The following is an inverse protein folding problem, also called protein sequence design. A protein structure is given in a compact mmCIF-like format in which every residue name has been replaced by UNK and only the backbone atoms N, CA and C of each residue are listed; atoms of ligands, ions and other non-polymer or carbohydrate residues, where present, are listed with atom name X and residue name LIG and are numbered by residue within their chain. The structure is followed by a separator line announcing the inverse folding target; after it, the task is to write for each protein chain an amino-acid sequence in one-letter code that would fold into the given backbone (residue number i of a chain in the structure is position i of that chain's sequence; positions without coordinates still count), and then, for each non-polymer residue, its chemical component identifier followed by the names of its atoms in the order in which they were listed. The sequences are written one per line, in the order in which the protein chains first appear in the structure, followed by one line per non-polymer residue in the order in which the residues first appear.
data_IF_245380582134
#
_entry.id   IF_245380582134
#
_cell.length_a   1.000
_cell.length_b   1.000
_cell.length_c   1.000
_cell.angle_alpha   90.00
_cell.angle_beta   90.00
_cell.angle_gamma   90.00
#
_symmetry.space_group_name_H-M   'P 1'
#
loop_
_entity.id
_entity.type
_entity.pdbx_description
1 polymer ?
#
# COMPACT_ATOMS: atom_id res chain seq x y z
N UNK A 1 -7.81 -5.11 9.55
CA UNK A 1 -6.21 -4.76 9.99
C UNK A 1 -5.87 -3.48 9.31
N UNK A 2 -5.37 -2.70 10.33
CA UNK A 2 -4.30 -1.61 9.79
C UNK A 2 -3.36 -0.73 10.28
N UNK A 3 -2.34 -0.39 9.34
CA UNK A 3 -1.02 0.08 9.71
C UNK A 3 -1.17 1.59 9.51
N UNK A 4 -0.41 2.40 10.31
CA UNK A 4 -0.06 3.77 9.91
C UNK A 4 1.47 3.83 9.41
N UNK A 5 1.71 5.12 8.55
CA UNK A 5 2.60 5.08 7.70
C UNK A 5 3.05 6.71 8.23
N UNK A 6 4.39 6.52 8.59
CA UNK A 6 4.96 8.41 8.99
C UNK A 6 4.82 9.17 7.63
N UNK A 7 4.18 9.25 6.90
CA UNK A 7 3.82 10.21 5.98
C UNK A 7 2.35 10.58 5.60
N UNK A 8 1.55 9.63 6.53
CA UNK A 8 0.44 10.34 6.97
C UNK A 8 -0.53 9.15 6.31
N UNK A 9 -0.10 8.18 5.59
CA UNK A 9 -1.08 7.16 5.43
C UNK A 9 -1.54 6.47 6.18
N UNK A 10 -2.91 5.62 6.16
CA UNK A 10 -3.19 4.71 6.58
C UNK A 10 -3.44 3.61 5.49
N UNK A 11 -2.49 2.34 5.67
CA UNK A 11 -3.03 1.19 4.93
C UNK A 11 -3.91 0.12 5.78
N UNK A 12 -5.12 -0.51 5.06
CA UNK A 12 -6.30 -0.99 5.47
C UNK A 12 -6.06 -3.02 4.65
N UNK A 13 -5.70 -3.71 5.26
CA UNK A 13 -5.86 -5.12 5.04
C UNK A 13 -6.68 -6.02 5.26
N UNK A 14 -7.65 -6.88 3.90
CA UNK A 14 -8.64 -7.66 4.16
C UNK A 14 -9.36 -8.79 3.62
N UNK A 15 -9.13 -9.66 3.66
CA UNK A 15 -9.94 -10.47 5.08
C UNK A 15 -8.16 -11.26 5.89
N UNK A 16 -7.72 -10.34 6.63
CA UNK A 16 -6.39 -10.91 7.33
C UNK A 16 -6.46 -11.24 9.26
N UNK A 17 -6.15 -12.65 9.05
CA UNK A 17 -6.34 -12.93 10.75
C UNK A 17 -4.39 -12.57 10.98
N UNK A 18 -4.81 -11.06 12.17
CA UNK A 18 -3.44 -10.81 12.23
C UNK A 18 -2.65 -11.32 13.21
N UNK A 19 -0.94 -11.18 12.82
CA UNK A 19 -0.17 -11.93 14.24
C UNK A 19 0.32 -11.09 14.40
N UNK A 20 0.00 -9.52 14.03
CA UNK A 20 0.69 -8.13 15.16
C UNK A 20 -0.53 -7.59 15.83
N UNK A 21 -0.09 -7.27 17.38
CA UNK A 21 -1.33 -6.48 17.91
C UNK A 21 -0.88 -4.88 17.75
N UNK A 22 -2.38 -4.19 18.05
CA UNK A 22 -2.37 -2.89 18.06
C UNK A 22 -1.35 -2.19 18.92
N UNK A 23 -0.36 -0.94 18.12
CA UNK A 23 0.59 -0.37 18.81
C UNK A 23 1.94 -1.23 18.76
N UNK A 24 2.13 -2.37 17.82
CA UNK A 24 3.08 -3.10 16.91
C UNK A 24 3.92 -1.86 15.86
N UNK A 25 5.33 -1.97 16.26
CA UNK A 25 5.98 -0.92 15.21
C UNK A 25 6.74 -2.39 14.36
N UNK A 26 6.51 -1.83 12.79
CA UNK A 26 6.27 -2.74 11.73
C UNK A 26 7.41 -2.23 10.77
N UNK A 27 8.01 -3.16 10.09
CA UNK A 27 8.81 -2.18 8.88
C UNK A 27 8.46 -3.04 7.54
N UNK A 28 9.15 -2.47 6.40
CA UNK A 28 8.69 -3.00 4.77
C UNK A 28 8.79 -4.77 4.71
N UNK A 29 8.23 -5.40 4.65
CA UNK A 29 8.65 -7.09 4.46
C UNK A 29 8.36 -7.67 5.89
N UNK A 30 7.97 -6.94 6.85
CA UNK A 30 7.22 -8.00 7.64
C UNK A 30 5.96 -8.40 8.22
N UNK A 31 5.98 -10.00 8.31
CA UNK A 31 4.69 -10.11 8.23
C UNK A 31 3.12 -9.72 9.20
N UNK A 32 2.55 -9.47 8.61
CA UNK A 32 1.36 -8.50 9.27
C UNK A 32 0.19 -9.56 9.47
N UNK A 33 0.11 -11.04 9.17
CA UNK A 33 -0.94 -11.42 9.07
C UNK A 33 -0.84 -12.72 8.71
N UNK A 34 -1.70 -13.57 8.54
CA UNK A 34 -2.29 -14.75 6.89
C UNK A 34 -3.02 -14.16 6.77
N UNK A 35 -3.49 -14.38 5.08
CA UNK A 35 -4.85 -14.37 4.30
C UNK A 35 -5.93 -15.44 4.39
N UNK A 36 -7.24 -14.81 5.08
CA UNK A 36 -8.05 -15.83 4.74
C UNK A 36 -8.98 -16.23 3.48
N UNK A 37 -9.34 -17.44 3.51
CA UNK A 37 -10.09 -17.72 2.35
C UNK A 37 -11.36 -16.99 2.04
N UNK A 38 -12.02 -16.43 1.38
CA UNK A 38 -13.26 -16.23 0.66
C UNK A 38 -13.53 -15.03 1.32
N UNK A 39 -13.79 -14.10 0.67
CA UNK A 39 -14.67 -12.87 0.70
C UNK A 39 -15.79 -12.25 0.17
N UNK A 40 -16.62 -11.44 0.24
CA UNK A 40 -17.68 -11.28 -0.08
C UNK A 40 -17.94 -10.43 -1.37
N UNK A 41 -18.00 -11.09 -2.53
CA UNK A 41 -17.80 -9.71 -3.63
C UNK A 41 -16.46 -10.91 -4.69
N UNK A 42 -15.36 -11.47 -4.23
CA UNK A 42 -14.63 -11.95 -4.59
C UNK A 42 -14.77 -13.08 -5.52
N UNK A 43 -14.36 -13.25 -7.30
CA UNK A 43 -14.57 -14.21 -7.56
C UNK A 43 -13.47 -15.69 -7.46
N UNK A 44 -12.15 -15.49 -6.36
CA UNK A 44 -11.71 -16.08 -6.19
C UNK A 44 -11.56 -17.18 -4.71
N UNK A 45 -11.03 -18.18 -4.81
CA UNK A 45 -11.03 -18.87 -3.35
C UNK A 45 -10.34 -17.76 -2.35
N UNK A 46 -9.50 -17.00 -2.21
CA UNK A 46 -8.82 -15.98 -1.64
C UNK A 46 -8.84 -14.67 -2.48
N UNK A 47 -8.43 -13.75 -1.83
CA UNK A 47 -8.19 -12.05 -2.51
C UNK A 47 -7.96 -11.44 -1.26
N UNK A 48 -7.14 -10.87 -1.42
CA UNK A 48 -6.51 -9.09 -0.42
C UNK A 48 -7.70 -8.26 -0.60
N UNK A 49 -8.33 -7.42 -0.12
CA UNK A 49 -8.88 -6.26 -0.04
C UNK A 49 -7.60 -5.26 0.96
N UNK A 50 -6.80 -4.47 -0.20
CA UNK A 50 -6.03 -3.51 0.46
C UNK A 50 -6.61 -2.30 -0.18
N UNK A 51 -6.64 -0.98 0.52
CA UNK A 51 -6.80 0.07 0.80
C UNK A 51 -6.06 1.12 1.43
N UNK A 52 -6.00 2.22 0.66
CA UNK A 52 -4.78 3.36 1.69
C UNK A 52 -5.89 4.98 1.30
N UNK A 53 -5.96 4.94 2.34
CA UNK A 53 -5.98 6.55 2.77
C UNK A 53 -5.33 7.20 3.28
N UNK A 54 -5.20 8.92 2.98
CA UNK A 54 -4.50 9.95 3.36
C UNK A 54 -5.47 10.52 4.55
N UNK A 55 -5.06 10.71 5.95
CA UNK A 55 -5.25 11.71 6.91
C UNK A 55 -7.42 10.99 7.48
N UNK A 56 -8.44 11.78 7.36
CA UNK A 56 -9.81 11.41 7.74
C UNK A 56 -10.62 11.91 5.72
N UNK A 57 -9.71 12.48 5.00
CA UNK A 57 -10.70 13.00 4.12
C UNK A 57 -10.01 12.50 2.56
N UNK A 58 -10.43 11.87 1.38
CA UNK A 58 -10.05 11.02 0.45
C UNK A 58 -9.40 9.87 0.39
N UNK A 59 -10.35 8.58 0.08
CA UNK A 59 -9.71 7.83 -0.44
C UNK A 59 -8.87 7.57 -1.78
N UNK A 60 -7.73 7.40 -1.55
CA UNK A 60 -6.37 7.37 -2.52
C UNK A 60 -6.68 6.16 -3.45
N UNK A 61 -6.88 6.13 -5.27
CA UNK A 61 -6.25 4.97 -5.70
C UNK A 61 -5.09 4.22 -4.81
N UNK A 62 -5.22 3.06 -4.40
CA UNK A 62 -3.89 2.55 -3.96
C UNK A 62 -2.98 2.06 -4.60
N UNK A 63 -3.45 1.90 -6.04
CA UNK A 63 -2.45 1.24 -7.08
C UNK A 63 -1.70 2.56 -7.36
N UNK A 64 -1.72 3.70 -7.06
CA UNK A 64 -0.67 4.51 -7.41
C UNK A 64 0.26 4.26 -6.96
N UNK A 65 0.08 3.80 -5.51
CA UNK A 65 1.47 3.76 -4.47
C UNK A 65 2.36 2.07 -5.19
N UNK A 66 1.66 1.49 -5.58
CA UNK A 66 2.42 0.38 -6.48
C UNK A 66 2.99 0.84 -7.65
N UNK A 67 2.71 1.95 -8.58
CA UNK A 67 3.59 1.80 -9.80
C UNK A 67 5.20 3.09 -9.19
N UNK A 68 6.06 2.42 -10.25
CA UNK A 68 7.68 3.09 -10.02
C UNK A 68 7.14 4.67 -10.18
N UNK A 69 7.86 5.96 -9.27
CA UNK A 69 7.80 6.76 -9.87
C UNK A 69 8.52 7.26 -11.22
N UNK A 70 7.59 7.68 -12.30
CA UNK A 70 8.31 8.33 -13.86
C UNK A 70 9.27 9.23 -13.17
N UNK A 71 10.50 9.04 -13.36
CA UNK A 71 11.65 9.79 -13.05
C UNK A 71 11.91 9.99 -14.75
N UNK A 72 11.72 11.74 -14.94
CA UNK A 72 11.97 12.24 -15.82
C UNK A 72 13.26 13.24 -15.89
N UNK A 73 14.44 13.22 -16.35
CA UNK A 73 15.70 14.42 -16.37
C UNK A 73 14.31 15.66 -17.27
N UNK A 74 14.77 16.60 -16.45
CA UNK A 74 14.42 17.77 -17.12
C UNK A 74 15.47 17.88 -18.27
N UNK A 75 15.16 18.64 -19.58
CA UNK A 75 16.66 19.22 -20.38
C UNK A 75 17.89 19.81 -19.54
N UNK A 76 19.27 19.22 -19.63
CA UNK A 76 20.35 19.74 -18.84
C UNK A 76 20.49 20.71 -20.01
N UNK A 77 21.23 22.09 -19.74
CA UNK A 77 21.44 22.61 -21.34
C UNK A 77 23.23 22.42 -20.94
N UNK A 78 23.83 21.55 -20.34
CA UNK A 78 25.14 21.30 -20.80
C UNK A 78 24.90 19.79 -21.44
N UNK A 79 23.73 18.83 -22.01
CA UNK A 79 24.18 17.80 -22.72
C UNK A 79 24.45 18.31 -24.15
N UNK A 80 25.96 18.32 -24.59
CA UNK A 80 26.24 18.56 -26.12
C UNK A 80 26.11 17.58 -27.12
N UNK A 81 25.44 18.74 -28.33
CA UNK A 81 24.97 17.57 -29.20
C UNK A 81 26.19 16.39 -29.54
N UNK A 82 25.05 15.59 -29.34
CA UNK A 82 25.91 13.82 -30.37
C UNK A 82 25.90 13.90 -31.81
#
# INVERSE_FOLDING_TARGET
MSVDHPDGLRSTYEPVTATVTAGSAVTAGDPLGVLQAGHPGCPVAACLHWGVRRDRLDHLDPLVLLRPPGVRLLPWEGAAPG
#
